data_IF_227086225507
#
_entry.id   IF_227086225507
#
_cell.length_a   1.000
_cell.length_b   1.000
_cell.length_c   1.000
_cell.angle_alpha   90.00
_cell.angle_beta   90.00
_cell.angle_gamma   90.00
#
_symmetry.space_group_name_H-M   'P 1'
#
loop_
_entity.id
_entity.type
_entity.pdbx_description
1 polymer ?
#
# COMPACT_ATOMS: atom_id res chain seq x y z
N UNK A 1 -7.09 4.11 6.33
CA UNK A 1 -7.15 3.00 5.15
C UNK A 1 -8.47 3.40 3.90
N UNK A 2 -9.14 4.33 4.55
CA UNK A 2 -10.24 4.86 3.33
C UNK A 2 -9.58 5.30 1.79
N UNK A 3 -8.62 5.60 2.10
CA UNK A 3 -7.81 6.19 0.69
C UNK A 3 -7.32 4.75 0.09
N UNK A 4 -7.22 4.09 0.35
CA UNK A 4 -6.87 2.58 -0.53
C UNK A 4 -8.17 1.56 -0.32
N UNK A 5 -9.09 1.94 0.24
CA UNK A 5 -10.36 0.89 0.31
C UNK A 5 -10.17 -0.26 0.67
N UNK A 6 -9.44 -0.54 1.29
CA UNK A 6 -8.94 -1.95 2.08
C UNK A 6 -8.99 -2.08 3.62
N UNK A 7 -9.65 -3.45 3.93
CA UNK A 7 -9.71 -3.56 5.42
C UNK A 7 -8.71 -3.54 5.92
N UNK A 8 -8.29 -3.69 7.39
CA UNK A 8 -6.91 -3.76 8.38
C UNK A 8 -6.54 -5.12 8.76
N UNK A 9 -6.38 -5.92 8.52
CA UNK A 9 -6.23 -7.15 7.99
C UNK A 9 -5.19 -7.12 7.02
N UNK A 10 -5.60 -6.90 5.35
CA UNK A 10 -4.62 -6.30 4.67
C UNK A 10 -3.98 -5.03 4.52
N UNK A 11 -4.24 -4.61 5.55
CA UNK A 11 -3.47 -3.25 5.94
C UNK A 11 -2.28 -3.77 6.79
N UNK A 12 -2.46 -4.47 7.50
CA UNK A 12 -1.58 -5.34 8.49
C UNK A 12 -0.43 -6.16 7.86
N UNK A 13 -0.68 -7.13 6.85
CA UNK A 13 -0.30 -7.79 6.16
C UNK A 13 0.86 -7.59 5.16
N UNK A 14 0.29 -5.99 4.74
CA UNK A 14 1.02 -4.85 4.06
C UNK A 14 2.25 -4.63 4.49
N UNK A 15 2.38 -4.01 5.85
CA UNK A 15 3.10 -3.67 6.72
C UNK A 15 3.71 -4.63 7.40
N UNK A 16 3.45 -5.71 7.26
CA UNK A 16 4.30 -6.89 8.10
C UNK A 16 5.45 -7.93 6.79
N UNK A 17 4.54 -6.87 5.65
CA UNK A 17 5.53 -8.15 4.57
C UNK A 17 6.39 -6.50 3.50
N UNK A 18 6.63 -5.44 4.45
CA UNK A 18 7.07 -4.32 4.43
C UNK A 18 6.52 -3.96 2.83
N UNK A 19 5.59 -4.00 2.37
CA UNK A 19 5.47 -2.97 1.01
C UNK A 19 4.49 -1.94 1.58
N UNK A 20 4.07 -1.61 2.71
CA UNK A 20 3.67 -0.27 3.33
C UNK A 20 3.99 0.09 4.21
N UNK A 21 5.11 1.38 4.03
CA UNK A 21 5.76 1.98 5.21
C UNK A 21 5.11 2.60 6.71
N UNK A 22 5.32 2.25 7.15
CA UNK A 22 4.46 2.70 8.59
C UNK A 22 5.27 3.17 9.96
N UNK A 23 4.95 3.37 11.15
CA UNK A 23 5.99 3.75 12.06
C UNK A 23 5.16 3.49 13.32
N UNK A 24 5.49 3.08 14.30
CA UNK A 24 4.88 2.52 15.40
C UNK A 24 4.80 3.72 16.47
N UNK A 25 3.28 4.47 16.79
CA UNK A 25 3.60 5.04 18.40
C UNK A 25 2.33 4.38 19.07
N UNK A 26 3.25 4.21 20.04
CA UNK A 26 2.49 4.09 21.13
C UNK A 26 1.99 2.17 20.77
N UNK A 27 0.85 1.77 21.02
CA UNK A 27 0.12 0.56 20.77
C UNK A 27 -0.47 0.50 19.51
N UNK A 28 -0.23 1.70 18.39
CA UNK A 28 -0.77 1.61 17.30
C UNK A 28 0.18 1.97 16.08
N UNK A 29 0.36 1.27 14.46
CA UNK A 29 0.52 1.50 13.60
C UNK A 29 -0.14 2.68 12.84
N UNK A 30 0.66 4.05 12.61
CA UNK A 30 0.69 4.87 11.83
C UNK A 30 1.63 5.05 9.97
N UNK A 31 0.67 5.24 9.33
CA UNK A 31 0.90 5.22 7.78
C UNK A 31 0.81 6.72 7.40
N UNK A 32 2.31 7.45 7.17
CA UNK A 32 1.62 8.77 6.66
C UNK A 32 1.18 8.44 5.27
N UNK A 33 1.02 9.58 4.78
CA UNK A 33 0.01 10.38 3.18
C UNK A 33 1.39 10.04 1.84
N UNK A 34 2.40 10.25 2.54
CA UNK A 34 3.65 9.94 1.47
C UNK A 34 4.10 8.26 1.63
N UNK A 35 3.68 7.57 2.37
CA UNK A 35 3.68 6.18 2.54
C UNK A 35 2.37 5.57 1.50
N UNK A 36 1.39 6.29 1.17
CA UNK A 36 0.29 5.75 0.49
C UNK A 36 0.47 6.13 -0.27
N UNK A 37 0.86 7.46 -1.26
CA UNK A 37 1.34 7.61 -2.67
C UNK A 37 2.48 6.86 -3.08
N UNK A 38 3.36 6.58 -2.13
CA UNK A 38 4.42 5.66 -2.88
C UNK A 38 4.01 3.81 -3.23
N UNK A 39 3.29 3.71 -2.26
CA UNK A 39 2.19 2.44 -2.84
C UNK A 39 2.14 2.24 -3.48
N UNK A 40 1.01 3.11 -4.04
CA UNK A 40 0.02 3.14 -5.11
C UNK A 40 1.16 3.61 -6.46
N UNK A 41 2.26 4.70 -6.43
CA UNK A 41 2.54 5.11 -7.47
C UNK A 41 3.56 3.66 -8.16
N UNK A 42 3.97 2.66 -6.50
CA UNK A 42 4.55 1.37 -7.28
C UNK A 42 3.93 0.45 -7.71
N UNK A 43 2.61 0.29 -7.58
CA UNK A 43 1.88 -0.73 -8.23
C UNK A 43 1.88 0.09 -9.97
N UNK A 44 1.67 0.98 -9.95
CA UNK A 44 1.16 1.89 -11.38
C UNK A 44 2.84 1.64 -12.10
N UNK A 45 3.91 1.45 -11.50
CA UNK A 45 5.00 1.29 -11.94
C UNK A 45 5.40 0.22 -12.34
N UNK A 46 4.57 -0.98 -11.91
CA UNK A 46 4.53 -2.42 -12.73
C UNK A 46 3.94 -1.90 -14.33
N UNK A 47 4.93 -2.36 -15.17
CA UNK A 47 4.21 -1.99 -16.83
C UNK A 47 3.04 -2.90 -16.84
N UNK A 48 1.72 -2.41 -16.71
CA UNK A 48 0.54 -3.32 -17.30
C UNK A 48 0.94 -3.67 -18.26
N UNK A 49 1.45 -4.89 -18.61
CA UNK A 49 1.54 -5.47 -19.99
C UNK A 49 -0.09 -5.58 -20.48
N UNK A 50 -0.22 -4.74 -21.93
CA UNK A 50 -1.67 -4.80 -22.10
C UNK A 50 -2.11 -5.70 -22.79
N UNK A 51 -2.06 -6.93 -22.19
CA UNK A 51 -3.12 -8.25 -22.15
C UNK A 51 -4.55 -7.18 -22.94
N UNK A 52 -4.01 -7.44 -24.49
CA UNK A 52 -5.17 -7.76 -25.71
C UNK A 52 -4.43 -7.20 -26.53
N UNK A 53 -3.91 -8.12 -27.46
CA UNK A 53 -3.50 -7.83 -28.47
C UNK A 53 -4.22 -8.82 -29.40
N UNK A 54 -5.59 -8.32 -30.16
CA UNK A 54 -6.26 -8.92 -30.67
C UNK A 54 -5.94 -9.62 -31.72
#
# INVERSE_FOLDING_TARGET
MERLCIGRSTAFGLIASRQLRSVKVGRRRLVSEAAIVDFIQSLDGEPTRPENDR
#
